data_IF_620925001958
#
_entry.id   IF_620925001958
#
_cell.length_a   1.000
_cell.length_b   1.000
_cell.length_c   1.000
_cell.angle_alpha   90.00
_cell.angle_beta   90.00
_cell.angle_gamma   90.00
#
_symmetry.space_group_name_H-M   'P 1'
#
loop_
_entity.id
_entity.type
_entity.pdbx_description
1 polymer ?
#
# COMPACT_ATOMS: atom_id res chain seq x y z
N UNK A 1 2.45 3.02 8.81
CA UNK A 1 0.95 3.75 8.79
C UNK A 1 0.50 3.92 7.60
N UNK A 2 -0.36 3.39 6.97
CA UNK A 2 -1.55 3.94 5.52
C UNK A 2 -2.53 4.88 6.23
N UNK A 3 -2.16 6.00 5.39
CA UNK A 3 -3.49 6.84 5.65
C UNK A 3 -4.71 6.15 4.64
N UNK A 4 -6.06 6.04 5.16
CA UNK A 4 -6.88 5.54 4.36
C UNK A 4 -8.03 6.44 4.31
N UNK A 5 -8.69 6.60 3.53
CA UNK A 5 -10.05 7.10 3.59
C UNK A 5 -11.23 5.81 3.64
N UNK A 6 -10.65 4.93 3.46
CA UNK A 6 -11.24 3.57 4.26
C UNK A 6 -10.56 2.34 4.95
N UNK A 7 -10.78 2.65 6.13
CA UNK A 7 -10.40 0.86 6.45
C UNK A 7 -11.58 -0.04 7.07
N UNK A 8 -12.23 -1.05 6.56
CA UNK A 8 -12.91 -1.77 6.94
C UNK A 8 -13.33 -3.48 6.59
N UNK A 9 -13.49 -4.07 7.23
CA UNK A 9 -13.60 -5.57 7.40
C UNK A 9 -15.12 -5.94 6.58
N UNK A 10 -15.83 -5.31 5.83
CA UNK A 10 -17.38 -4.79 5.34
C UNK A 10 -17.76 -4.00 4.40
N UNK A 11 -17.94 -4.31 3.32
CA UNK A 11 -19.01 -4.04 1.89
C UNK A 11 -19.27 -2.56 2.03
N UNK A 12 -18.60 -1.56 1.31
CA UNK A 12 -18.85 -0.79 0.17
C UNK A 12 -19.32 0.28 0.81
N UNK A 13 -19.18 1.26 1.63
CA UNK A 13 -19.88 2.49 1.89
C UNK A 13 -17.95 3.32 2.55
N UNK A 14 -17.50 3.96 1.48
CA UNK A 14 -16.93 5.47 1.54
C UNK A 14 -17.04 5.89 3.53
N UNK A 15 -15.99 6.13 4.32
CA UNK A 15 -15.94 6.91 5.42
C UNK A 15 -15.93 8.10 4.81
N UNK A 16 -16.67 9.04 6.07
CA UNK A 16 -16.75 10.60 5.86
C UNK A 16 -15.20 11.11 6.58
N UNK A 17 -14.45 10.38 7.57
CA UNK A 17 -13.54 10.67 8.08
C UNK A 17 -11.82 9.97 7.73
N UNK A 18 -10.82 10.75 7.77
CA UNK A 18 -9.71 9.91 7.19
C UNK A 18 -9.43 8.94 8.29
N UNK A 19 -8.70 7.73 7.95
CA UNK A 19 -8.47 6.85 8.56
C UNK A 19 -7.26 6.00 8.73
N UNK A 20 -6.56 5.41 9.53
CA UNK A 20 -5.43 5.48 9.13
C UNK A 20 -4.89 3.35 10.08
N UNK A 21 -4.21 2.87 9.22
CA UNK A 21 -3.93 1.26 9.36
C UNK A 21 -2.80 0.88 9.97
N UNK A 22 -2.15 -0.40 10.68
CA UNK A 22 -0.77 -0.63 10.58
C UNK A 22 -0.81 -1.80 10.07
N UNK A 23 0.22 -2.03 8.51
CA UNK A 23 0.06 -3.41 8.15
C UNK A 23 1.70 -3.52 8.14
N UNK A 24 1.66 -4.48 7.52
CA UNK A 24 3.29 -5.25 7.43
C UNK A 24 4.05 -5.06 6.18
N UNK A 25 5.05 -4.87 5.16
CA UNK A 25 6.02 -4.98 4.22
C UNK A 25 5.61 -6.43 4.06
N UNK A 26 5.33 -7.35 2.58
CA UNK A 26 5.15 -8.80 2.68
C UNK A 26 7.06 -8.44 1.87
N UNK A 27 7.29 -9.80 2.25
CA UNK A 27 8.37 -10.19 1.23
C UNK A 27 8.09 -10.44 -0.52
N UNK A 28 8.78 -9.58 -1.32
CA UNK A 28 8.65 -9.93 -2.38
C UNK A 28 8.40 -11.30 -3.15
N UNK A 29 9.36 -12.04 -2.67
CA UNK A 29 8.99 -13.85 -3.15
C UNK A 29 7.40 -14.20 -2.48
N UNK A 30 7.79 -13.74 -1.38
CA UNK A 30 5.95 -14.48 -1.16
C UNK A 30 5.12 -13.89 -1.59
N UNK A 31 4.71 -12.14 -1.77
CA UNK A 31 3.50 -11.74 -2.24
C UNK A 31 3.57 -12.25 -3.86
N UNK A 32 4.71 -12.40 -4.59
CA UNK A 32 4.72 -13.04 -5.93
C UNK A 32 3.78 -14.51 -6.28
N UNK A 33 4.36 -14.96 -5.14
CA UNK A 33 3.74 -16.22 -5.21
C UNK A 33 2.27 -16.70 -4.62
N UNK A 34 1.66 -15.11 -4.29
CA UNK A 34 0.51 -14.78 -3.93
C UNK A 34 -0.03 -14.79 -4.89
N UNK A 35 0.30 -14.19 -5.93
CA UNK A 35 -0.42 -13.47 -7.36
C UNK A 35 -0.18 -13.62 -8.39
N UNK A 36 0.07 -15.17 -8.41
CA UNK A 36 0.81 -15.88 -9.58
C UNK A 36 1.89 -14.98 -10.69
N UNK A 37 2.63 -14.75 -9.80
CA UNK A 37 4.01 -14.05 -10.40
C UNK A 37 3.63 -12.91 -11.07
N UNK A 38 2.43 -12.00 -10.68
CA UNK A 38 2.00 -11.05 -11.56
C UNK A 38 2.73 -9.34 -10.93
N UNK A 39 3.35 -10.12 -9.66
CA UNK A 39 4.38 -8.57 -8.94
C UNK A 39 5.35 -8.32 -9.60
N UNK A 40 5.31 -7.30 -9.78
CA UNK A 40 6.73 -6.15 -11.04
C UNK A 40 7.59 -6.49 -9.60
N UNK A 41 9.03 -5.58 -10.08
CA UNK A 41 9.82 -5.11 -9.04
C UNK A 41 9.64 -3.70 -8.94
N UNK A 42 8.58 -2.93 -9.72
CA UNK A 42 8.45 -1.37 -9.26
C UNK A 42 6.83 -1.66 -8.16
N UNK A 43 6.39 -2.95 -7.83
CA UNK A 43 5.40 -3.13 -6.56
C UNK A 43 5.73 -3.53 -5.29
N UNK A 44 5.31 -3.74 -4.22
CA UNK A 44 5.88 -4.18 -3.12
C UNK A 44 4.56 -4.28 -2.22
N UNK A 45 3.82 -5.46 -1.35
CA UNK A 45 2.95 -5.46 -0.91
C UNK A 45 3.05 -5.14 0.67
N UNK A 46 2.07 -5.11 0.95
CA UNK A 46 1.53 -4.86 2.73
C UNK A 46 0.19 -4.85 2.59
N UNK A 47 0.12 -5.58 3.82
CA UNK A 47 -0.78 -6.13 4.76
C UNK A 47 -0.93 -7.21 5.71
N UNK A 48 -1.86 -7.84 6.35
CA UNK A 48 -1.95 -8.85 6.88
C UNK A 48 -2.30 -9.90 6.44
N UNK A 49 -1.14 -11.18 6.61
CA UNK A 49 -1.68 -12.45 5.37
C UNK A 49 -3.08 -13.24 6.04
N UNK A 50 -3.52 -13.08 7.20
CA UNK A 50 -4.84 -13.75 7.96
C UNK A 50 -6.32 -12.61 7.22
N UNK A 51 -5.69 -11.70 6.47
CA UNK A 51 -6.77 -10.44 6.04
C UNK A 51 -7.11 -9.57 7.22
N UNK A 52 -8.28 -8.92 7.03
CA UNK A 52 -8.91 -8.08 8.62
C UNK A 52 -8.47 -6.87 8.10
N UNK A 53 -6.82 -6.37 7.57
CA UNK A 53 -6.75 -5.17 7.54
C UNK A 53 -6.13 -4.69 6.30
N UNK A 54 -6.38 -3.91 5.45
CA UNK A 54 -6.53 -3.82 4.21
C UNK A 54 -6.70 -1.78 3.66
N UNK A 55 -6.03 -1.50 2.90
CA UNK A 55 -6.63 -0.64 1.69
C UNK A 55 -7.41 -1.03 1.31
N UNK A 56 -8.70 -0.25 0.52
CA UNK A 56 -9.76 -0.34 -0.20
C UNK A 56 -9.79 0.39 -1.08
N UNK A 57 -11.22 0.67 -1.78
CA UNK A 57 -11.74 1.62 -2.64
C UNK A 57 -12.09 2.50 -1.73
N UNK A 58 -11.40 3.87 -2.66
CA UNK A 58 -10.97 4.94 -2.60
C UNK A 58 -10.11 5.25 -1.72
N UNK A 59 -8.79 4.62 -1.58
CA UNK A 59 -7.81 4.87 -1.11
C UNK A 59 -6.69 5.00 -1.90
N UNK A 60 -7.09 4.10 -3.19
CA UNK A 60 -6.02 4.43 -4.43
C UNK A 60 -5.24 6.00 -4.59
N UNK A 61 -3.88 5.77 -5.11
CA UNK A 61 -2.84 7.23 -4.86
C UNK A 61 -2.95 7.31 -3.12
N UNK A 62 -3.38 7.29 -2.19
CA UNK A 62 -3.29 7.21 -0.85
C UNK A 62 -1.85 6.90 -0.59
N UNK A 63 -0.90 7.55 0.41
CA UNK A 63 0.39 7.16 0.98
C UNK A 63 0.12 5.86 2.01
N UNK A 64 0.98 4.80 1.62
CA UNK A 64 2.13 4.50 2.70
C UNK A 64 3.08 4.54 2.91
N UNK A 65 3.44 5.27 4.19
CA UNK A 65 4.08 5.56 5.35
C UNK A 65 4.97 4.82 6.42
N UNK A 66 6.25 4.65 6.20
CA UNK A 66 7.25 3.79 7.64
C UNK A 66 7.50 4.70 7.80
N UNK A 67 7.81 4.76 9.76
CA UNK A 67 8.75 5.50 10.70
C UNK A 67 10.03 5.10 10.26
N UNK A 68 10.82 5.89 9.85
CA UNK A 68 12.59 5.53 9.99
C UNK A 68 13.42 6.20 11.45
N UNK A 69 14.41 6.16 10.96
CA UNK A 69 15.06 6.76 11.98
C UNK A 69 15.19 8.50 12.28
N UNK A 70 14.85 8.31 13.15
CA UNK A 70 14.83 9.94 14.40
C UNK A 70 13.39 10.43 14.06
N UNK A 71 12.55 9.28 13.84
CA UNK A 71 10.86 9.36 14.27
C UNK A 71 10.45 9.60 13.15
N UNK A 72 10.74 9.92 12.13
CA UNK A 72 10.58 10.72 10.47
C UNK A 72 9.78 9.25 10.04
N UNK A 73 8.97 9.96 9.26
CA UNK A 73 7.81 9.25 8.59
C UNK A 73 8.50 9.21 6.75
N UNK A 74 8.55 8.23 6.29
CA UNK A 74 8.96 7.96 4.73
C UNK A 74 7.78 7.64 4.02
N UNK A 75 7.40 8.49 2.74
CA UNK A 75 6.31 7.63 1.97
C UNK A 75 7.33 6.79 1.31
N UNK A 76 6.84 4.86 1.28
CA UNK A 76 7.08 4.03 0.94
C UNK A 76 6.66 3.44 -0.06
N UNK A 77 5.25 3.22 -0.36
CA UNK A 77 4.42 2.90 -1.11
C UNK A 77 3.37 3.73 -1.23
N UNK A 78 2.51 4.07 -2.77
CA UNK A 78 1.44 4.52 -3.19
C UNK A 78 -0.01 3.45 -3.05
N UNK A 79 -1.04 3.47 -2.62
CA UNK A 79 -1.87 2.53 -2.80
C UNK A 79 -2.20 2.12 -4.63
N UNK A 80 -2.68 1.45 -4.45
CA UNK A 80 -2.56 0.74 -6.34
C UNK A 80 -3.49 -0.36 -7.01
N UNK A 81 -3.41 -1.32 -6.16
CA UNK A 81 -4.35 -2.26 -6.39
C UNK A 81 -4.32 -3.29 -5.07
N UNK A 82 -5.66 -4.48 -5.46
CA UNK A 82 -5.57 -5.75 -4.64
C UNK A 82 -6.95 -6.66 -4.92
N UNK A 83 -6.82 -7.82 -5.06
CA UNK A 83 -7.75 -8.58 -5.32
C UNK A 83 -9.21 -8.78 -3.93
N UNK A 84 -9.91 -7.73 -4.16
CA UNK A 84 -10.77 -7.45 -2.90
C UNK A 84 -10.37 -6.75 -2.06
N UNK A 85 -11.22 -6.72 -0.88
CA UNK A 85 -10.51 -5.57 0.59
C UNK A 85 -10.26 -6.57 1.36
N UNK A 86 -9.22 -7.05 2.25
CA UNK A 86 -8.97 -7.83 3.64
C UNK A 86 -9.24 -9.00 3.57
N UNK A 87 -8.75 -9.67 2.58
CA UNK A 87 -9.07 -10.70 2.00
C UNK A 87 -7.96 -11.71 2.85
N UNK A 88 -7.85 -12.88 2.58
CA UNK A 88 -7.03 -13.70 3.95
C UNK A 88 -5.75 -14.44 2.35
N UNK A 89 -5.07 -14.17 2.42
CA UNK A 89 -3.47 -14.33 1.42
C UNK A 89 -3.60 -13.56 0.44
N UNK A 90 -4.65 -12.03 0.18
CA UNK A 90 -4.76 -11.30 -0.91
C UNK A 90 -4.55 -9.90 -0.49
N UNK A 91 -2.80 -9.52 -0.14
CA UNK A 91 -2.64 -8.37 0.67
C UNK A 91 -2.91 -7.46 -0.22
N UNK A 92 -2.79 -6.12 -0.01
CA UNK A 92 -3.04 -4.79 -1.10
C UNK A 92 -1.30 -4.60 -1.92
N UNK A 93 -1.59 -4.47 -2.79
CA UNK A 93 -0.64 -4.16 -3.34
C UNK A 93 -0.06 -2.42 -4.19
N UNK A 94 1.13 -2.19 -3.50
CA UNK A 94 1.70 -0.77 -3.70
C UNK A 94 2.37 -0.33 -4.83
N UNK A 95 2.51 1.01 -5.63
CA UNK A 95 3.98 1.14 -6.25
C UNK A 95 5.05 1.35 -5.19
N UNK A 96 5.96 0.95 -5.55
CA UNK A 96 7.37 1.31 -4.59
C UNK A 96 7.91 2.38 -5.49
N UNK A 97 8.04 3.45 -3.99
CA UNK A 97 8.29 4.37 -4.60
C UNK A 97 9.63 4.45 -4.77
N UNK A 98 10.10 3.82 -4.15
CA UNK A 98 12.22 3.34 -4.31
C UNK A 98 12.55 3.38 -5.96
N UNK A 99 11.69 2.73 -6.36
CA UNK A 99 11.59 2.26 -7.86
C UNK A 99 11.65 3.75 -8.98
N UNK A 100 10.69 4.74 -8.26
CA UNK A 100 10.90 5.99 -8.60
C UNK A 100 11.55 6.94 -8.83
N UNK A 101 12.56 6.59 -7.91
CA UNK A 101 13.60 7.92 -7.43
C UNK A 101 14.59 8.95 -7.96
N UNK A 102 14.75 8.41 -9.03
CA UNK A 102 14.87 9.29 -9.74
C UNK A 102 14.46 9.67 -10.96
N UNK A 103 12.46 9.43 -11.59
CA UNK A 103 11.98 9.50 -12.10
C UNK A 103 11.09 11.16 -10.91
N UNK A 104 11.13 11.18 -9.70
CA UNK A 104 10.15 12.19 -9.05
C UNK A 104 10.75 13.13 -8.90
N UNK A 105 11.85 13.18 -8.66
CA UNK A 105 12.84 14.80 -8.51
C UNK A 105 12.99 15.54 -9.99
N UNK A 106 13.10 14.35 -11.24
CA UNK A 106 13.40 15.38 -12.48
C UNK A 106 12.07 16.33 -12.64
N UNK A 107 11.22 15.48 -12.61
CA UNK A 107 9.59 16.14 -13.07
C UNK A 107 9.09 16.73 -11.69
N UNK A 108 9.29 17.16 -10.65
CA UNK A 108 9.73 18.24 -9.90
C UNK A 108 9.96 19.42 -9.98
N UNK A 109 11.41 19.33 -11.03
CA UNK A 109 12.15 20.27 -11.01
C UNK A 109 11.97 21.04 -12.93
N UNK A 110 10.87 19.91 -13.08
CA UNK A 110 10.60 20.56 -14.35
C UNK A 110 9.16 21.83 -14.84
N UNK A 111 8.82 22.03 -13.50
CA UNK A 111 7.60 23.03 -13.61
C UNK A 111 8.61 24.21 -12.50
#
# INVERSE_FOLDING_TARGET
MLYLHNVSINLGQLTKTLQEAKVKIINQSVCNKLYDYLITSQMLCAGNLNGGIDACQGDSGGPLACLGKGNRWYLTGIVSWGEGCARRNRPGVYTKVTSFYEWIPSSQSSF
#
